data_IF_173436055352
#
_entry.id   IF_173436055352
#
_cell.length_a   1.000
_cell.length_b   1.000
_cell.length_c   1.000
_cell.angle_alpha   90.00
_cell.angle_beta   90.00
_cell.angle_gamma   90.00
#
_symmetry.space_group_name_H-M   'P 1'
#
loop_
_entity.id
_entity.type
_entity.pdbx_description
1 polymer ?
#
# COMPACT_ATOMS: atom_id res chain seq x y z
N UNK A 1 -20.73 30.41 -57.65
CA UNK A 1 -20.98 30.25 -55.93
C UNK A 1 -22.11 30.99 -55.32
N UNK A 2 -23.19 30.52 -55.65
CA UNK A 2 -24.51 31.43 -54.82
C UNK A 2 -24.52 31.76 -53.54
N UNK A 3 -24.99 32.40 -52.86
CA UNK A 3 -25.07 32.51 -51.69
C UNK A 3 -25.65 31.80 -50.51
N UNK A 4 -26.42 30.73 -51.00
CA UNK A 4 -27.26 29.65 -50.84
C UNK A 4 -26.28 28.53 -50.09
N UNK A 5 -25.12 28.06 -51.43
CA UNK A 5 -24.36 27.31 -51.70
C UNK A 5 -23.03 27.94 -50.76
N UNK A 6 -23.13 29.12 -50.39
CA UNK A 6 -22.06 29.64 -48.91
C UNK A 6 -22.45 29.73 -48.22
N UNK A 7 -23.85 29.69 -47.45
CA UNK A 7 -24.58 29.44 -46.35
C UNK A 7 -24.28 28.04 -46.26
N UNK A 8 -24.58 27.23 -47.14
CA UNK A 8 -24.71 25.77 -47.04
C UNK A 8 -23.28 25.36 -46.26
N UNK A 9 -22.00 25.98 -47.07
CA UNK A 9 -21.16 25.16 -46.79
C UNK A 9 -20.31 25.72 -45.54
N UNK A 10 -20.70 27.27 -44.91
CA UNK A 10 -20.48 27.88 -43.57
C UNK A 10 -21.36 26.73 -42.68
N UNK A 11 -22.10 25.96 -42.81
CA UNK A 11 -23.21 25.47 -41.60
C UNK A 11 -22.72 24.21 -41.64
N UNK A 12 -22.22 23.81 -42.77
CA UNK A 12 -21.36 22.02 -42.79
C UNK A 12 -20.24 22.22 -41.81
N UNK A 13 -19.34 23.44 -42.08
CA UNK A 13 -17.67 23.50 -41.90
C UNK A 13 -18.57 23.92 -40.00
N UNK A 14 -19.08 24.53 -39.50
CA UNK A 14 -19.44 24.71 -38.68
C UNK A 14 -19.93 23.62 -37.72
N UNK A 15 -20.80 22.79 -38.32
CA UNK A 15 -20.98 21.54 -37.36
C UNK A 15 -20.00 20.46 -37.57
N UNK A 16 -19.15 20.29 -38.34
CA UNK A 16 -17.77 19.29 -37.97
C UNK A 16 -16.97 19.92 -37.29
N UNK A 17 -16.99 21.24 -37.13
CA UNK A 17 -16.32 22.14 -35.65
C UNK A 17 -16.50 21.63 -34.43
N UNK A 18 -17.79 22.01 -34.37
CA UNK A 18 -18.46 21.72 -33.33
C UNK A 18 -18.63 20.17 -33.13
N UNK A 19 -18.53 19.59 -33.56
CA UNK A 19 -18.51 17.97 -33.14
C UNK A 19 -17.32 17.60 -32.61
N UNK A 20 -15.78 18.44 -33.75
CA UNK A 20 -14.66 18.05 -33.05
C UNK A 20 -14.44 18.61 -31.63
N UNK A 21 -15.03 19.66 -31.28
CA UNK A 21 -15.03 20.40 -29.70
C UNK A 21 -16.02 19.58 -28.97
N UNK A 22 -16.92 18.79 -29.17
CA UNK A 22 -17.65 18.10 -28.62
C UNK A 22 -17.07 17.20 -28.21
N UNK A 23 -16.09 16.35 -28.70
CA UNK A 23 -15.31 15.35 -28.62
C UNK A 23 -14.03 15.35 -27.69
N UNK A 24 -13.51 16.90 -28.05
CA UNK A 24 -12.73 17.40 -26.85
C UNK A 24 -12.83 17.67 -25.54
N UNK A 25 -14.32 18.05 -25.69
CA UNK A 25 -14.82 18.43 -24.28
C UNK A 25 -15.15 17.13 -23.69
N UNK A 26 -15.70 16.35 -24.07
CA UNK A 26 -15.84 14.91 -24.04
C UNK A 26 -14.16 14.21 -23.37
N UNK A 27 -13.86 14.36 -24.17
CA UNK A 27 -12.44 13.66 -23.69
C UNK A 27 -11.80 14.29 -22.59
N UNK A 28 -11.49 15.83 -22.56
CA UNK A 28 -11.23 16.86 -20.97
C UNK A 28 -11.57 15.87 -19.95
N UNK A 29 -13.16 16.32 -20.20
CA UNK A 29 -14.66 16.17 -19.11
C UNK A 29 -13.83 14.46 -18.06
N UNK A 30 -13.90 13.82 -19.26
CA UNK A 30 -13.40 12.26 -19.07
C UNK A 30 -11.60 11.97 -18.38
N UNK A 31 -11.21 12.84 -18.46
CA UNK A 31 -9.76 13.10 -18.41
C UNK A 31 -9.73 13.51 -16.85
N UNK A 32 -10.73 14.76 -16.36
CA UNK A 32 -10.95 15.41 -15.07
C UNK A 32 -11.58 14.54 -14.26
N UNK A 33 -12.53 14.13 -14.32
CA UNK A 33 -13.69 13.19 -13.83
C UNK A 33 -12.00 11.84 -13.74
N UNK A 34 -11.41 11.23 -14.06
CA UNK A 34 -10.67 9.95 -13.63
C UNK A 34 -9.61 10.52 -12.93
N UNK A 35 -9.07 12.13 -13.26
CA UNK A 35 -7.91 12.55 -12.70
C UNK A 35 -8.15 12.39 -10.61
N UNK A 36 -9.29 12.82 -10.04
CA UNK A 36 -8.97 12.84 -8.77
C UNK A 36 -9.72 11.66 -8.34
N UNK A 37 -10.49 10.42 -9.06
CA UNK A 37 -10.55 9.03 -8.58
C UNK A 37 -8.91 8.31 -8.69
N UNK A 38 -7.82 8.93 -9.62
CA UNK A 38 -6.77 8.03 -9.31
C UNK A 38 -5.93 8.30 -8.58
N UNK A 39 -5.91 10.00 -7.95
CA UNK A 39 -4.93 10.35 -7.04
C UNK A 39 -5.73 10.23 -5.45
N UNK A 40 -7.17 9.46 -5.40
CA UNK A 40 -7.70 9.32 -3.87
C UNK A 40 -7.25 8.16 -3.41
N UNK A 41 -7.51 6.66 -5.30
CA UNK A 41 -7.13 5.64 -4.56
C UNK A 41 -5.85 5.41 -4.68
N UNK A 42 -4.69 6.32 -4.78
CA UNK A 42 -3.63 6.62 -4.77
C UNK A 42 -2.71 6.73 -3.35
N UNK A 43 -3.86 7.94 -2.68
CA UNK A 43 -4.06 8.09 -1.13
C UNK A 43 -4.23 7.29 -0.34
N UNK A 44 -5.26 6.13 -0.93
CA UNK A 44 -6.01 5.34 0.53
C UNK A 44 -4.69 4.13 0.37
N UNK A 45 -3.99 4.14 -1.14
CA UNK A 45 -2.99 2.93 -0.94
C UNK A 45 -1.53 3.34 -0.45
N UNK A 46 -1.03 4.52 0.02
CA UNK A 46 -0.41 5.35 0.84
C UNK A 46 -0.65 5.03 2.27
N UNK A 47 -1.85 5.40 2.40
CA UNK A 47 -2.38 4.94 4.07
C UNK A 47 -2.11 3.84 4.70
N UNK A 48 -2.87 2.80 3.78
CA UNK A 48 -2.77 1.25 3.70
C UNK A 48 -1.61 0.69 4.22
N UNK A 49 -0.54 1.34 3.05
CA UNK A 49 0.64 0.47 3.32
C UNK A 49 1.54 1.64 4.97
N UNK A 50 1.39 2.51 4.88
CA UNK A 50 1.88 3.20 6.64
C UNK A 50 1.27 2.32 7.47
N UNK A 51 -0.21 2.33 7.70
CA UNK A 51 -0.49 1.37 8.40
C UNK A 51 -0.16 -0.12 8.66
N UNK A 52 -0.27 -0.91 7.55
CA UNK A 52 -0.05 -2.02 7.90
C UNK A 52 1.60 -2.24 8.40
N UNK A 53 2.51 -1.36 7.84
CA UNK A 53 4.20 -1.74 8.59
C UNK A 53 3.94 -0.92 10.05
N UNK A 54 3.28 -0.25 10.02
CA UNK A 54 3.09 0.37 11.51
C UNK A 54 2.55 -1.06 12.16
N UNK A 55 1.49 -1.76 12.07
CA UNK A 55 0.92 -2.81 12.40
C UNK A 55 1.75 -3.89 12.60
N UNK A 56 2.65 -3.72 11.73
CA UNK A 56 3.86 -5.07 11.63
C UNK A 56 4.83 -4.76 12.50
N UNK A 57 5.51 -3.52 12.81
CA UNK A 57 6.34 -3.39 13.84
C UNK A 57 5.68 -3.09 15.23
N UNK A 58 4.24 -2.62 15.68
CA UNK A 58 3.86 -3.15 16.74
C UNK A 58 3.56 -5.18 16.94
N UNK A 59 2.85 -5.75 16.10
CA UNK A 59 3.00 -7.27 16.33
C UNK A 59 4.16 -7.68 16.99
N UNK A 60 5.65 -7.09 16.10
CA UNK A 60 6.82 -7.63 16.14
C UNK A 60 7.38 -7.58 17.44
N UNK A 61 7.34 -6.08 17.94
CA UNK A 61 7.69 -5.68 19.14
C UNK A 61 6.52 -6.46 20.53
N UNK A 62 5.44 -6.61 20.26
CA UNK A 62 4.31 -7.72 21.26
C UNK A 62 5.58 -8.92 21.21
N UNK A 63 5.59 -9.35 20.18
CA UNK A 63 6.08 -10.96 19.84
C UNK A 63 7.50 -10.97 20.88
N UNK A 64 8.15 -10.35 20.32
CA UNK A 64 9.48 -9.95 21.30
C UNK A 64 9.50 -9.82 22.52
N UNK A 65 8.60 -8.80 23.16
CA UNK A 65 8.53 -8.77 24.35
C UNK A 65 7.76 -10.14 25.11
N UNK A 66 6.77 -10.56 24.33
CA UNK A 66 6.66 -12.11 25.06
C UNK A 66 7.87 -13.43 24.86
N UNK A 67 8.14 -13.62 24.17
CA UNK A 67 9.63 -14.21 23.52
C UNK A 67 10.63 -13.75 25.00
N UNK A 68 10.97 -12.67 24.70
CA UNK A 68 12.32 -12.46 25.95
C UNK A 68 11.62 -12.40 27.40
N UNK A 69 10.44 -12.13 27.88
CA UNK A 69 9.45 -12.81 29.23
C UNK A 69 9.90 -14.37 29.31
N UNK A 70 10.03 -14.90 28.35
CA UNK A 70 9.91 -16.77 28.66
C UNK A 70 11.59 -17.18 28.66
N UNK A 71 11.73 -16.47 28.34
CA UNK A 71 13.44 -16.79 28.59
C UNK A 71 13.89 -16.35 29.44
N UNK A 72 13.50 -15.39 29.72
CA UNK A 72 14.01 -14.51 31.68
C UNK A 72 13.00 -15.30 32.45
N UNK A 73 12.00 -16.46 32.28
CA UNK A 73 10.86 -16.70 33.57
C UNK A 73 11.82 -18.11 33.48
N UNK A 74 12.51 -18.89 32.42
CA UNK A 74 12.99 -20.38 32.06
C UNK A 74 12.33 -21.12 31.38
N UNK A 75 10.75 -20.30 31.18
CA UNK A 75 9.86 -21.70 30.24
C UNK A 75 10.21 -22.15 28.90
N UNK A 76 10.40 -22.95 28.69
CA UNK A 76 10.17 -24.06 27.32
C UNK A 76 8.78 -23.97 26.36
N UNK A 77 7.67 -23.27 26.84
CA UNK A 77 6.53 -23.25 25.90
C UNK A 77 6.56 -21.88 25.66
N UNK A 78 6.05 -22.13 24.16
CA UNK A 78 5.77 -21.09 23.42
C UNK A 78 5.07 -19.69 23.90
N UNK A 79 5.21 -19.03 23.93
CA UNK A 79 4.31 -18.29 24.84
C UNK A 79 3.39 -17.48 23.67
N UNK A 80 3.23 -17.60 22.61
CA UNK A 80 2.35 -16.45 21.64
C UNK A 80 1.44 -17.09 21.29
N UNK A 81 0.82 -18.04 21.80
CA UNK A 81 0.00 -18.86 21.57
C UNK A 81 -0.95 -18.65 22.96
N UNK A 82 -0.60 -18.44 24.10
CA UNK A 82 -1.39 -17.99 25.52
C UNK A 82 -1.93 -16.74 25.67
N UNK A 83 -0.66 -15.20 25.05
CA UNK A 83 -0.93 -14.18 25.76
C UNK A 83 -1.69 -13.56 24.53
N UNK A 84 -2.82 -13.27 24.98
CA UNK A 84 -4.25 -12.37 24.27
C UNK A 84 -3.67 -11.31 23.91
N UNK A 85 -2.83 -10.28 24.06
CA UNK A 85 -2.10 -9.16 23.47
C UNK A 85 -1.98 -9.99 21.82
N UNK A 86 -1.37 -10.53 21.91
CA UNK A 86 -0.38 -10.70 20.93
C UNK A 86 -1.53 -11.33 19.63
N UNK A 87 -2.26 -12.30 20.27
CA UNK A 87 -3.36 -12.62 19.33
C UNK A 87 -4.07 -11.91 18.66
N UNK A 88 -4.44 -10.40 19.45
CA UNK A 88 -5.28 -9.80 19.20
C UNK A 88 -4.17 -8.73 18.07
N UNK A 89 -3.05 -8.48 18.41
CA UNK A 89 -2.60 -7.86 17.52
C UNK A 89 -2.39 -8.41 16.18
N UNK A 90 -1.67 -9.81 16.37
CA UNK A 90 -1.96 -10.91 15.06
C UNK A 90 -3.23 -10.58 13.96
N UNK A 91 -3.97 -10.65 14.72
CA UNK A 91 -5.61 -10.54 13.90
C UNK A 91 -5.61 -8.98 13.13
N UNK A 92 -5.18 -7.77 13.98
CA UNK A 92 -5.24 -6.34 13.37
C UNK A 92 -4.24 -6.70 12.49
N UNK A 93 -3.28 -7.00 12.45
CA UNK A 93 -1.87 -6.97 11.30
C UNK A 93 -2.74 -8.21 10.18
N UNK A 94 -3.41 -9.02 10.43
CA UNK A 94 -3.92 -9.57 9.28
C UNK A 94 -5.02 -8.96 8.37
N UNK A 95 -6.18 -8.16 9.32
CA UNK A 95 -6.93 -7.12 8.91
C UNK A 95 -6.15 -6.07 8.24
N UNK A 96 -5.05 -5.83 8.33
CA UNK A 96 -4.67 -4.62 8.07
C UNK A 96 -3.72 -4.86 6.48
N UNK A 97 -3.00 -6.20 6.30
CA UNK A 97 -2.51 -6.50 5.24
C UNK A 97 -3.58 -7.20 4.42
N UNK A 98 -4.78 -7.84 4.44
CA UNK A 98 -5.81 -7.77 3.77
C UNK A 98 -6.70 -6.56 3.06
N UNK A 99 -6.64 -5.03 3.85
CA UNK A 99 -6.78 -3.87 3.56
C UNK A 99 -6.08 -3.33 2.70
N UNK A 100 -4.66 -3.80 2.99
CA UNK A 100 -3.09 -3.17 2.19
C UNK A 100 -3.28 -3.77 1.09
N UNK A 101 -3.64 -5.09 0.36
CA UNK A 101 -3.43 -6.04 -0.82
C UNK A 101 -4.75 -5.41 -1.48
N UNK A 102 -6.40 -5.29 -1.12
CA UNK A 102 -7.19 -4.79 -1.94
C UNK A 102 -6.72 -3.34 -2.39
N UNK A 103 -6.04 -2.17 -1.97
CA UNK A 103 -5.87 -1.30 -2.73
C UNK A 103 -4.65 -1.54 -3.14
N UNK A 104 -3.93 -2.23 -3.10
CA UNK A 104 -2.96 -2.38 -4.13
C UNK A 104 -3.76 -3.11 -5.34
N UNK A 105 -4.55 -3.57 -5.26
CA UNK A 105 -5.52 -4.23 -6.47
C UNK A 105 -6.39 -3.18 -6.94
N UNK A 106 -6.84 -2.18 -6.32
CA UNK A 106 -7.57 -0.87 -6.91
C UNK A 106 -6.66 -0.05 -7.67
N UNK A 107 -5.22 0.08 -7.36
CA UNK A 107 -3.71 0.49 -8.24
C UNK A 107 -4.07 0.09 -9.39
N UNK A 108 -3.48 -1.25 -9.26
CA UNK A 108 -3.65 -2.39 -10.49
C UNK A 108 -4.80 -1.94 -11.25
N UNK A 109 -5.96 -1.99 -10.87
CA UNK A 109 -7.31 -1.84 -11.74
C UNK A 109 -7.22 -0.51 -12.18
N UNK A 110 -6.24 0.60 -11.57
CA UNK A 110 -5.90 1.82 -12.17
C UNK A 110 -5.48 2.12 -12.93
N UNK A 111 -4.86 1.62 -13.55
CA UNK A 111 -3.48 1.33 -14.57
C UNK A 111 -2.25 2.07 -13.79
N UNK A 112 -2.10 2.12 -12.70
CA UNK A 112 -0.90 2.66 -11.92
C UNK A 112 0.47 1.61 -11.45
N UNK A 113 1.04 1.64 -12.15
CA UNK A 113 1.97 0.50 -12.29
C UNK A 113 2.90 0.33 -10.87
N UNK A 114 3.09 -0.77 -10.22
CA UNK A 114 3.44 -0.70 -9.16
C UNK A 114 4.78 -1.45 -9.84
N UNK A 115 5.76 -1.02 -8.79
CA UNK A 115 7.55 -1.43 -8.26
C UNK A 115 7.57 -2.60 -7.63
N UNK A 116 7.66 -4.22 -8.05
CA UNK A 116 7.29 -5.28 -7.02
C UNK A 116 8.54 -5.03 -6.45
N UNK A 117 9.85 -4.45 -7.04
CA UNK A 117 10.71 -4.09 -6.01
C UNK A 117 11.03 -3.35 -4.77
N UNK A 118 9.87 -2.88 -4.92
CA UNK A 118 9.53 -2.03 -3.42
C UNK A 118 8.41 -1.95 -3.13
N UNK A 119 7.58 -1.95 -3.44
CA UNK A 119 6.07 -2.46 -3.37
C UNK A 119 5.78 -3.94 -2.72
N UNK A 120 5.56 -4.47 -1.39
CA UNK A 120 5.51 -6.00 -1.44
C UNK A 120 4.12 -6.33 -1.42
N UNK A 121 4.18 -7.49 -2.43
CA UNK A 121 3.05 -8.07 -2.22
C UNK A 121 2.56 -8.72 -0.93
N UNK A 122 1.14 -8.91 -0.55
CA UNK A 122 0.63 -9.75 0.08
C UNK A 122 1.10 -11.08 0.69
N UNK A 123 2.01 -12.03 0.04
CA UNK A 123 2.61 -13.07 -0.13
C UNK A 123 3.79 -12.81 0.65
N UNK A 124 4.52 -12.18 0.18
CA UNK A 124 6.01 -11.14 0.22
C UNK A 124 6.11 -10.33 2.21
N UNK A 125 4.65 -10.20 2.41
CA UNK A 125 4.63 -9.68 3.64
C UNK A 125 4.01 -10.09 4.75
N UNK A 126 3.72 -11.28 4.15
CA UNK A 126 3.84 -12.24 5.15
C UNK A 126 4.44 -13.61 5.10
N UNK A 127 5.26 -13.44 4.53
CA UNK A 127 6.49 -14.21 4.57
C UNK A 127 7.37 -13.79 4.80
N UNK A 128 7.62 -12.60 4.80
CA UNK A 128 8.42 -11.54 5.77
C UNK A 128 8.38 -12.06 7.13
N UNK A 129 6.96 -11.07 7.08
CA UNK A 129 6.54 -11.33 9.13
C UNK A 129 7.07 -12.81 9.53
N UNK A 130 6.57 -13.70 9.16
CA UNK A 130 7.05 -15.56 9.71
C UNK A 130 8.80 -15.59 9.74
N UNK A 131 9.36 -14.82 8.57
CA UNK A 131 10.81 -15.07 8.67
C UNK A 131 11.48 -14.34 10.55
N UNK A 132 10.70 -12.62 10.16
CA UNK A 132 11.24 -12.05 11.57
C UNK A 132 10.93 -12.76 12.81
N UNK A 133 9.17 -13.52 12.87
CA UNK A 133 8.93 -14.82 13.87
C UNK A 133 9.93 -15.13 14.22
N UNK A 134 10.53 -16.51 13.30
CA UNK A 134 11.29 -17.22 12.94
C UNK A 134 12.62 -17.24 13.50
N UNK A 135 12.84 -16.17 13.53
CA UNK A 135 14.81 -15.68 13.83
C UNK A 135 14.22 -15.11 15.38
N UNK A 136 13.22 -14.10 15.61
CA UNK A 136 13.71 -13.81 17.15
C UNK A 136 12.91 -14.78 18.16
N UNK A 137 12.46 -16.13 17.40
CA UNK A 137 12.10 -17.57 18.39
C UNK A 137 13.21 -18.50 18.18
N UNK A 138 14.36 -18.65 17.40
CA UNK A 138 15.42 -18.70 17.60
C UNK A 138 16.61 -18.46 18.46
N UNK A 139 16.16 -17.28 19.47
CA UNK A 139 17.13 -16.43 20.20
C UNK A 139 16.60 -17.15 21.69
N UNK A 140 18.13 -17.52 22.12
CA UNK A 140 18.19 -18.35 23.27
C UNK A 140 18.45 -17.30 24.77
N UNK A 141 19.26 -16.12 24.22
CA UNK A 141 19.63 -15.44 25.44
C UNK A 141 18.47 -13.85 25.46
N UNK A 142 17.80 -13.52 26.30
CA UNK A 142 17.03 -12.47 26.29
C UNK A 142 17.40 -10.93 26.14
N UNK A 143 18.86 -10.99 26.17
CA UNK A 143 19.50 -9.54 26.31
C UNK A 143 19.82 -9.53 24.26
N UNK A 144 19.66 -10.72 23.48
CA UNK A 144 19.61 -10.38 22.26
C UNK A 144 18.54 -9.58 21.50
N UNK A 145 17.67 -10.34 22.17
CA UNK A 145 16.37 -10.16 21.58
C UNK A 145 15.74 -8.13 21.26
N UNK A 146 16.62 -7.34 21.72
CA UNK A 146 16.36 -5.95 21.86
C UNK A 146 17.08 -5.41 20.31
N UNK A 147 18.19 -6.24 20.48
CA UNK A 147 19.58 -5.71 19.82
C UNK A 147 18.54 -6.65 18.10
N UNK A 148 17.92 -7.59 17.99
CA UNK A 148 17.85 -7.91 16.34
C UNK A 148 16.63 -7.51 16.48
N UNK A 149 15.52 -6.98 17.23
CA UNK A 149 14.38 -6.00 17.23
C UNK A 149 14.98 -4.85 16.58
N UNK A 150 15.81 -4.05 16.93
CA UNK A 150 16.07 -2.91 16.31
C UNK A 150 16.32 -3.28 14.82
N UNK A 151 16.99 -4.05 14.68
CA UNK A 151 17.26 -4.11 13.04
C UNK A 151 16.22 -4.24 12.17
N UNK A 152 15.51 -4.91 12.79
CA UNK A 152 14.00 -5.41 12.48
C UNK A 152 12.96 -4.19 12.10
N UNK A 153 12.91 -3.50 13.04
CA UNK A 153 12.05 -2.26 12.73
C UNK A 153 13.08 -1.21 11.60
N UNK A 154 14.10 -1.04 11.61
CA UNK A 154 14.80 -0.47 10.93
C UNK A 154 14.84 -0.54 9.28
N UNK A 155 14.63 -2.44 9.29
CA UNK A 155 14.38 -2.77 7.98
C UNK A 155 13.12 -2.15 7.40
N UNK A 156 12.56 -2.44 8.26
CA UNK A 156 11.02 -2.13 8.21
C UNK A 156 10.41 -0.93 8.16
N UNK A 157 11.09 0.07 8.64
CA UNK A 157 11.20 1.40 8.53
C UNK A 157 11.51 2.07 7.00
N UNK A 158 12.74 1.58 6.89
CA UNK A 158 13.28 1.72 5.48
C UNK A 158 12.37 1.16 4.52
N UNK A 159 11.58 -0.01 4.28
CA UNK A 159 10.66 -0.42 3.39
C UNK A 159 9.26 0.34 3.35
N UNK A 160 8.93 0.85 4.56
CA UNK A 160 7.51 1.75 4.97
C UNK A 160 7.93 3.41 4.33
N UNK A 161 9.10 3.15 4.44
CA UNK A 161 9.63 5.10 3.81
C UNK A 161 9.85 4.94 1.60
N UNK A 162 10.79 3.95 1.71
CA UNK A 162 10.83 3.32 -0.09
C UNK A 162 9.24 3.25 -0.57
N UNK A 163 8.43 2.36 -0.02
CA UNK A 163 6.97 2.34 -0.56
C UNK A 163 5.89 3.54 -0.42
N UNK A 164 5.96 4.17 0.56
CA UNK A 164 5.29 5.60 0.69
C UNK A 164 5.84 6.97 -0.27
N UNK A 165 7.22 6.86 -0.60
CA UNK A 165 7.88 7.65 -1.06
C UNK A 165 7.64 7.59 -2.74
N UNK A 166 7.52 5.91 -2.73
CA UNK A 166 6.79 5.42 -4.55
C UNK A 166 5.50 6.06 -4.54
N UNK A 167 4.95 5.91 -3.77
CA UNK A 167 3.02 6.28 -3.85
C UNK A 167 2.76 7.91 -4.13
N UNK A 168 3.52 8.36 -2.73
CA UNK A 168 3.46 9.85 -3.12
C UNK A 168 4.08 10.66 -4.11
N UNK A 169 5.37 10.23 -4.69
CA UNK A 169 5.93 10.52 -6.20
C UNK A 169 4.85 10.06 -7.02
N UNK A 170 4.14 8.79 -7.51
CA UNK A 170 3.21 8.11 -7.99
C UNK A 170 2.03 9.25 -8.26
N UNK A 171 1.46 9.62 -6.60
CA UNK A 171 0.44 10.83 -6.68
C UNK A 171 0.41 11.91 -7.40
N UNK A 172 1.78 12.47 -6.77
CA UNK A 172 2.30 14.01 -7.54
C UNK A 172 2.45 13.68 -8.82
N UNK A 173 2.76 12.84 -9.89
CA UNK A 173 2.62 12.17 -11.41
C UNK A 173 1.09 12.62 -11.95
N UNK A 174 0.52 12.04 -11.62
CA UNK A 174 -1.16 11.98 -11.61
C UNK A 174 -1.41 13.54 -11.99
#
# INVERSE_FOLDING_TARGET
MTCIETISLLANIATLLGLIFAIYIFLQWKRQSDYSFKRDVTFEAELATLDTFAALITTIQTYSECKRIYLVNGNNQDPQFLRQDYIEKKKQLDQKIQTYHENLVKLNISNINLDESIILNKNNMISKFESIITDIHAINNPDDIPVKLNEFILEIGLLSNNSTEFLSKTRKNI
#
